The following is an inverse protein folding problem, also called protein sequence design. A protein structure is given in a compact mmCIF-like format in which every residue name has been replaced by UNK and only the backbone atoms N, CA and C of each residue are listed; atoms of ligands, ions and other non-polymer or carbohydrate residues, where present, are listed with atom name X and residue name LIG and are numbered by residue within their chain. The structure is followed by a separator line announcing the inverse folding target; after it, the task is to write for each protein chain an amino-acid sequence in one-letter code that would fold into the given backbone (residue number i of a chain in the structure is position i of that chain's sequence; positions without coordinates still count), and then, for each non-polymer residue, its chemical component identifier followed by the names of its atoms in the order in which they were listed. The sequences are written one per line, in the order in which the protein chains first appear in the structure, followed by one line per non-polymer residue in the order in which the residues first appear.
data_IF_706848632155
#
_entry.id   IF_706848632155
#
_cell.length_a   1.000
_cell.length_b   1.000
_cell.length_c   1.000
_cell.angle_alpha   90.00
_cell.angle_beta   90.00
_cell.angle_gamma   90.00
#
_symmetry.space_group_name_H-M   'P 1'
#
loop_
_entity.id
_entity.type
_entity.pdbx_description
1 polymer ?
#
# COMPACT_ATOMS: atom_id res chain seq x y z
N UNK A 1 12.12 -4.54 -23.74
CA UNK A 1 13.18 -3.64 -23.64
C UNK A 1 14.39 -3.46 -24.46
N UNK A 2 15.32 -4.65 -24.04
CA UNK A 2 16.36 -4.90 -24.50
C UNK A 2 16.50 -5.30 -26.32
N UNK A 3 15.02 -5.98 -26.61
CA UNK A 3 15.49 -6.44 -27.82
C UNK A 3 15.07 -5.64 -28.59
N UNK A 4 14.18 -4.46 -28.19
CA UNK A 4 13.80 -3.45 -28.87
C UNK A 4 15.20 -2.28 -28.78
N UNK A 5 15.75 -1.93 -28.10
CA UNK A 5 17.33 -1.40 -28.23
C UNK A 5 18.22 -2.18 -29.03
N UNK A 6 18.40 -3.56 -28.67
CA UNK A 6 19.05 -4.29 -29.89
C UNK A 6 18.61 -4.03 -31.75
N UNK A 7 17.53 -3.73 -31.51
CA UNK A 7 16.48 -3.43 -32.82
C UNK A 7 17.22 -2.30 -33.55
N UNK A 8 16.67 -1.20 -32.62
CA UNK A 8 17.49 0.00 -33.16
C UNK A 8 18.22 0.29 -33.51
N UNK A 9 19.54 -0.25 -32.72
CA UNK A 9 20.95 0.17 -33.01
C UNK A 9 21.55 -0.54 -34.06
N UNK A 10 20.53 -2.13 -34.52
CA UNK A 10 20.64 -2.26 -35.63
C UNK A 10 20.44 -2.17 -37.12
N UNK A 11 19.28 -1.50 -37.27
CA UNK A 11 18.98 -0.67 -37.98
C UNK A 11 19.39 0.52 -38.35
N UNK A 12 20.30 1.65 -37.59
CA UNK A 12 20.49 2.47 -37.09
C UNK A 12 22.28 2.23 -37.86
N UNK A 13 22.75 1.15 -37.59
CA UNK A 13 24.18 0.65 -38.02
C UNK A 13 23.18 0.34 -39.80
N UNK A 14 23.02 -0.22 -39.86
CA UNK A 14 22.50 -0.82 -41.32
C UNK A 14 21.95 0.17 -42.68
N UNK A 15 21.60 1.44 -41.63
CA UNK A 15 20.74 2.25 -42.75
C UNK A 15 21.93 3.44 -42.83
N UNK A 16 23.16 3.49 -42.10
CA UNK A 16 23.31 4.63 -41.79
C UNK A 16 22.52 6.46 -41.49
N UNK A 17 21.79 6.00 -41.17
CA UNK A 17 21.21 6.95 -40.77
C UNK A 17 20.35 6.48 -39.25
N UNK A 18 21.53 7.22 -38.87
CA UNK A 18 20.22 6.93 -36.69
C UNK A 18 19.40 7.60 -36.70
N UNK A 19 19.15 8.93 -36.91
CA UNK A 19 17.67 9.69 -37.18
C UNK A 19 16.75 8.97 -36.91
N UNK A 20 16.21 8.60 -38.01
CA UNK A 20 15.30 7.95 -37.91
C UNK A 20 14.46 6.59 -37.02
N UNK A 21 15.56 5.33 -36.83
CA UNK A 21 15.57 4.68 -35.74
C UNK A 21 14.93 5.07 -34.04
N UNK A 22 15.87 5.94 -34.13
CA UNK A 22 15.81 6.33 -32.25
C UNK A 22 14.63 7.07 -32.54
N UNK A 23 14.12 8.01 -33.55
CA UNK A 23 12.92 9.29 -33.23
C UNK A 23 11.95 7.29 -32.92
N UNK A 24 12.01 6.94 -33.77
CA UNK A 24 10.81 5.70 -33.54
C UNK A 24 10.66 5.31 -31.85
N UNK A 25 11.97 4.90 -32.06
CA UNK A 25 12.65 4.16 -30.44
C UNK A 25 11.94 5.62 -29.20
N UNK A 26 12.55 6.44 -29.04
CA UNK A 26 11.83 7.51 -28.24
C UNK A 26 10.18 7.65 -28.59
N UNK A 27 9.59 7.89 -29.52
CA UNK A 27 8.21 7.59 -29.39
C UNK A 27 7.54 6.37 -28.85
N UNK A 28 8.03 5.71 -29.64
CA UNK A 28 7.42 4.45 -28.87
C UNK A 28 7.79 4.35 -27.53
N UNK A 29 8.88 5.10 -26.67
CA UNK A 29 9.01 4.71 -25.56
C UNK A 29 7.63 5.98 -24.55
N UNK A 30 7.85 7.08 -25.27
CA UNK A 30 7.20 7.86 -24.96
C UNK A 30 5.39 7.48 -24.52
N UNK A 31 5.15 7.28 -25.89
CA UNK A 31 3.67 6.07 -26.05
C UNK A 31 3.23 5.18 -24.50
N UNK A 32 4.34 4.53 -24.21
CA UNK A 32 4.22 3.56 -23.38
C UNK A 32 4.22 4.09 -21.86
N UNK A 33 5.26 5.13 -21.87
CA UNK A 33 5.44 5.91 -20.53
C UNK A 33 3.75 6.73 -20.51
N UNK A 34 3.14 7.07 -21.73
CA UNK A 34 1.91 7.73 -21.49
C UNK A 34 0.74 7.33 -21.68
N UNK A 35 0.98 5.40 -21.68
CA UNK A 35 -0.27 4.56 -21.69
C UNK A 35 -0.08 4.00 -20.21
N UNK A 36 0.96 3.83 -19.17
CA UNK A 36 1.64 3.42 -18.22
C UNK A 36 0.93 4.72 -16.90
N UNK A 37 1.01 6.22 -17.36
CA UNK A 37 0.50 7.80 -16.96
C UNK A 37 -0.49 7.77 -16.69
N UNK A 38 -1.35 6.92 -17.94
CA UNK A 38 -2.77 6.91 -18.19
C UNK A 38 -3.80 6.06 -17.34
N UNK A 39 -3.15 5.05 -17.23
CA UNK A 39 -3.27 3.48 -16.26
C UNK A 39 -3.37 4.59 -14.78
N UNK A 40 -2.26 4.71 -14.35
CA UNK A 40 -1.87 5.52 -12.81
C UNK A 40 -3.21 6.32 -12.76
N UNK A 41 -3.02 7.40 -13.85
CA UNK A 41 -4.20 8.25 -13.15
C UNK A 41 -5.49 7.99 -13.20
N UNK A 42 -5.92 7.19 -14.40
CA UNK A 42 -7.12 6.17 -13.76
C UNK A 42 -7.67 5.62 -12.77
N UNK A 43 -6.38 4.60 -12.73
CA UNK A 43 -6.49 3.63 -11.09
C UNK A 43 -6.10 3.94 -9.80
N UNK A 44 -5.87 5.10 -9.61
CA UNK A 44 -5.09 5.51 -8.47
C UNK A 44 -5.23 7.35 -8.34
N UNK A 45 -5.02 8.05 -9.64
CA UNK A 45 -5.02 9.60 -9.47
C UNK A 45 -6.39 9.82 -9.40
N UNK A 46 -7.35 9.33 -9.84
CA UNK A 46 -8.78 9.97 -9.44
C UNK A 46 -9.24 9.59 -7.89
N UNK A 47 -8.42 8.92 -7.57
CA UNK A 47 -8.83 8.56 -5.69
C UNK A 47 -8.25 9.61 -4.86
N UNK A 48 -7.49 10.90 -5.46
CA UNK A 48 -7.12 11.93 -4.66
C UNK A 48 -7.92 13.28 -4.19
N UNK A 49 -9.07 12.55 -5.02
CA UNK A 49 -10.55 13.94 -5.30
C UNK A 49 -11.74 12.98 -4.42
N UNK A 50 -11.51 11.83 -4.30
CA UNK A 50 -12.83 10.81 -3.59
C UNK A 50 -13.03 11.98 -1.95
N UNK A 51 -14.41 11.43 -1.71
CA UNK A 51 -14.57 12.04 -0.57
C UNK A 51 -13.95 11.41 0.49
N UNK A 52 -13.40 12.24 1.34
CA UNK A 52 -12.57 11.90 2.83
C UNK A 52 -13.17 10.62 3.69
N UNK A 53 -12.69 9.81 4.13
CA UNK A 53 -12.75 8.94 5.13
C UNK A 53 -13.73 9.36 6.26
N UNK A 54 -13.37 10.41 6.44
CA UNK A 54 -14.29 11.76 7.70
C UNK A 54 -15.37 12.33 7.09
N UNK A 55 -15.52 12.57 6.44
CA UNK A 55 -16.52 13.38 5.32
C UNK A 55 -18.18 11.93 5.39
N UNK A 56 -17.72 10.81 4.62
CA UNK A 56 -18.38 9.89 4.16
C UNK A 56 -18.74 9.17 5.89
N UNK A 57 -18.00 9.39 7.07
CA UNK A 57 -18.54 8.73 8.18
C UNK A 57 -18.51 9.85 9.39
N UNK A 58 -19.03 10.83 8.92
CA UNK A 58 -19.42 11.89 9.43
C UNK A 58 -18.59 11.95 10.94
N UNK A 59 -17.46 11.75 10.56
CA UNK A 59 -16.43 12.38 11.83
C UNK A 59 -15.88 13.19 11.77
N UNK A 60 -15.76 14.02 13.17
CA UNK A 60 -15.32 15.32 12.76
C UNK A 60 -13.60 15.17 13.39
N UNK A 61 -12.99 15.92 12.49
CA UNK A 61 -11.57 16.21 12.24
C UNK A 61 -11.08 17.62 12.65
N UNK A 62 -10.84 17.36 14.11
CA UNK A 62 -10.05 19.29 14.23
C UNK A 62 -8.50 18.48 14.48
N UNK A 63 -8.40 19.97 14.49
CA UNK A 63 -6.71 20.32 14.91
C UNK A 63 -6.65 19.98 16.65
N UNK A 64 -5.77 18.89 16.58
CA UNK A 64 -5.41 18.50 18.12
C UNK A 64 -4.00 19.83 19.15
N UNK A 65 -3.82 19.87 20.02
CA UNK A 65 -3.09 20.59 20.98
C UNK A 65 -2.09 19.18 21.03
N UNK A 66 -0.68 19.95 21.64
CA UNK A 66 0.34 18.99 21.88
C UNK A 66 -0.20 18.36 22.84
N UNK A 67 -0.26 18.88 23.89
CA UNK A 67 -1.36 18.08 25.33
C UNK A 67 -1.98 16.48 24.97
N UNK A 68 -3.00 17.06 23.65
CA UNK A 68 -3.78 15.97 23.39
C UNK A 68 -3.15 14.70 22.64
N UNK A 69 -2.26 15.30 21.61
CA UNK A 69 -1.47 14.34 20.84
C UNK A 69 -0.46 13.45 22.34
N UNK A 70 0.00 14.10 23.18
CA UNK A 70 0.85 13.43 24.18
C UNK A 70 -0.29 12.21 25.07
N UNK A 71 -1.30 12.90 25.15
CA UNK A 71 -2.23 12.21 25.87
C UNK A 71 -2.65 10.72 25.13
N UNK A 72 -2.62 11.02 23.75
CA UNK A 72 -3.12 9.97 22.84
C UNK A 72 -1.76 8.41 22.68
N UNK A 73 -0.94 9.42 23.01
CA UNK A 73 0.79 8.79 22.95
C UNK A 73 0.59 8.04 24.04
N UNK A 74 0.08 8.30 25.45
CA UNK A 74 0.24 7.36 26.54
C UNK A 74 -0.70 6.71 26.43
N UNK A 75 -2.05 6.86 26.23
CA UNK A 75 -2.89 5.81 25.72
C UNK A 75 -2.84 4.72 24.93
N UNK A 76 -2.58 5.11 23.90
CA UNK A 76 -1.78 3.45 23.52
C UNK A 76 0.07 2.63 23.54
N UNK A 77 0.74 3.63 24.43
CA UNK A 77 1.63 3.18 24.87
C UNK A 77 1.20 2.50 26.17
N UNK A 78 0.12 2.54 27.34
CA UNK A 78 -0.52 1.55 27.67
C UNK A 78 -1.48 0.40 26.74
N UNK A 79 -2.19 0.72 26.22
CA UNK A 79 -2.59 -0.60 25.45
C UNK A 79 -1.88 -1.37 24.75
N UNK A 80 -0.18 -0.78 24.04
CA UNK A 80 0.92 -1.93 23.77
C UNK A 80 1.09 -2.79 24.88
N UNK A 81 1.73 -1.86 25.77
CA UNK A 81 1.84 -2.55 27.15
C UNK A 81 1.15 -3.70 27.48
N UNK A 82 -0.26 -3.57 27.74
CA UNK A 82 -1.11 -4.81 28.23
C UNK A 82 -1.27 -5.77 27.57
N UNK A 83 -1.68 -5.51 26.13
CA UNK A 83 -1.42 -6.47 24.92
C UNK A 83 0.10 -7.16 24.84
N UNK A 84 1.44 -6.50 25.20
CA UNK A 84 2.30 -7.09 24.56
C UNK A 84 2.65 -8.29 25.77
N UNK A 85 1.84 -8.55 26.68
CA UNK A 85 1.89 -9.72 27.70
C UNK A 85 1.67 -10.81 27.15
N UNK A 86 0.23 -10.33 26.21
CA UNK A 86 -0.90 -11.84 25.72
C UNK A 86 0.11 -12.35 24.70
N UNK A 87 0.79 -11.73 23.33
CA UNK A 87 1.23 -11.85 22.50
C UNK A 87 2.35 -13.06 22.32
N UNK A 88 1.65 -14.17 21.67
CA UNK A 88 2.40 -15.47 20.72
C UNK A 88 4.16 -15.03 20.87
N UNK A 89 5.15 -15.15 21.39
CA UNK A 89 6.39 -15.15 21.88
C UNK A 89 7.03 -16.54 21.15
N UNK A 90 8.21 -16.17 20.03
CA UNK A 90 9.35 -17.22 19.51
C UNK A 90 10.60 -17.54 20.86
N UNK A 91 11.38 -18.94 20.76
CA UNK A 91 12.36 -18.72 21.72
C UNK A 91 13.74 -17.78 22.26
N UNK A 92 13.23 -17.16 20.97
CA UNK A 92 13.68 -15.31 20.94
C UNK A 92 12.92 -14.68 21.83
N UNK A 93 12.30 -14.68 22.33
CA UNK A 93 11.30 -13.70 22.72
C UNK A 93 10.76 -12.83 21.60
N UNK A 94 10.71 -12.78 20.15
CA UNK A 94 10.27 -11.92 19.51
C UNK A 94 8.49 -12.38 19.50
N UNK A 95 7.37 -11.25 19.03
CA UNK A 95 6.20 -11.83 18.72
C UNK A 95 6.17 -12.37 17.22
N UNK A 96 5.33 -13.51 17.05
CA UNK A 96 5.48 -14.12 16.16
C UNK A 96 3.88 -14.13 16.04
N UNK A 97 3.43 -14.02 14.32
CA UNK A 97 2.11 -14.23 14.27
C UNK A 97 1.57 -15.53 14.17
N UNK A 98 0.21 -15.97 14.34
CA UNK A 98 -0.11 -17.10 14.00
C UNK A 98 -1.45 -17.00 13.53
N UNK A 99 -1.13 -18.61 12.84
CA UNK A 99 -2.40 -18.22 11.84
C UNK A 99 -2.15 -17.74 10.35
N UNK A 100 -2.90 -17.67 9.15
CA UNK A 100 -3.43 -17.23 7.93
C UNK A 100 -3.50 -15.47 8.37
N UNK A 101 -2.54 -15.05 8.14
CA UNK A 101 -2.32 -13.21 8.25
C UNK A 101 -3.36 -12.44 7.01
N UNK A 102 -3.29 -12.94 5.57
CA UNK A 102 -3.68 -12.75 4.72
C UNK A 102 -5.15 -12.76 4.86
N UNK A 103 -5.89 -14.00 5.23
CA UNK A 103 -7.21 -14.43 5.37
C UNK A 103 -7.63 -13.61 6.94
N UNK A 104 -6.93 -13.21 7.81
CA UNK A 104 -7.40 -12.06 9.01
C UNK A 104 -7.74 -10.79 8.79
N UNK A 105 -6.65 -10.52 8.06
CA UNK A 105 -6.66 -9.39 7.08
C UNK A 105 -7.94 -8.81 6.27
N UNK A 106 -7.99 -9.92 5.13
CA UNK A 106 -9.25 -10.00 4.67
C UNK A 106 -10.62 -10.00 5.64
N UNK A 107 -10.81 -10.30 6.46
CA UNK A 107 -12.01 -10.84 7.32
C UNK A 107 -11.93 -9.46 8.33
N UNK A 108 -11.08 -8.68 8.15
CA UNK A 108 -10.90 -7.85 9.69
C UNK A 108 -11.85 -6.57 8.88
N UNK A 109 -11.09 -6.18 7.40
CA UNK A 109 -11.39 -4.99 6.19
C UNK A 109 -12.76 -5.80 5.96
N UNK A 110 -13.18 -6.62 5.67
CA UNK A 110 -14.82 -7.10 5.67
C UNK A 110 -15.56 -6.44 6.92
N UNK A 111 -15.55 -7.25 8.49
CA UNK A 111 -15.89 -6.78 9.20
C UNK A 111 -16.04 -5.72 9.31
N UNK A 112 -14.85 -4.24 9.42
CA UNK A 112 -14.82 -3.19 9.68
C UNK A 112 -16.21 -2.61 8.02
N UNK A 113 -15.97 -3.07 6.73
CA UNK A 113 -16.82 -2.73 5.96
C UNK A 113 -18.50 -2.67 6.55
N UNK A 114 -19.19 -3.35 7.85
CA UNK A 114 -20.19 -3.94 8.35
C UNK A 114 -20.35 -3.19 8.73
N UNK A 115 -19.38 -2.27 9.24
CA UNK A 115 -19.68 -0.79 10.12
C UNK A 115 -19.67 0.94 9.50
N UNK A 116 -18.99 0.45 8.32
CA UNK A 116 -18.61 2.01 7.37
C UNK A 116 -18.79 1.45 5.59
N UNK A 117 -19.53 1.57 5.59
CA UNK A 117 -20.51 1.71 4.46
C UNK A 117 -19.80 2.15 2.92
N UNK A 118 -18.81 3.05 3.45
CA UNK A 118 -17.36 2.87 2.54
C UNK A 118 -16.33 2.00 2.22
N UNK A 119 -16.38 1.32 3.36
CA UNK A 119 -15.44 -0.01 3.20
C UNK A 119 -16.27 -1.10 2.91
N UNK A 120 -17.66 -1.02 2.59
CA UNK A 120 -18.51 -2.37 2.17
C UNK A 120 -17.83 -2.92 0.75
N UNK A 121 -17.51 -4.27 0.94
CA UNK A 121 -17.39 -5.04 -0.30
C UNK A 121 -15.94 -6.53 -0.14
N UNK A 122 -15.89 -6.78 -1.45
CA UNK A 122 -15.18 -7.86 -1.35
C UNK A 122 -13.41 -7.47 -1.09
N UNK A 123 -12.10 -7.99 -0.46
CA UNK A 123 -11.32 -7.56 -0.41
C UNK A 123 -10.02 -8.88 -1.01
N UNK A 124 -9.05 -8.24 -2.08
CA UNK A 124 -7.91 -9.46 -2.35
C UNK A 124 -7.32 -9.44 -1.10
N UNK A 125 -7.01 -10.88 -0.95
CA UNK A 125 -6.11 -10.93 0.28
C UNK A 125 -4.29 -10.36 0.11
N UNK A 126 -3.74 -9.81 0.81
CA UNK A 126 -2.75 -8.79 0.55
C UNK A 126 -1.84 -10.06 0.35
N UNK A 127 -0.53 -9.34 -0.22
CA UNK A 127 0.53 -10.18 -0.24
C UNK A 127 2.02 -9.99 -0.40
N UNK A 128 2.63 -10.65 0.83
CA UNK A 128 3.91 -10.56 0.87
C UNK A 128 4.95 -10.39 -0.36
N UNK A 129 5.62 -9.32 -0.40
CA UNK A 129 6.43 -8.92 -1.62
C UNK A 129 7.65 -10.07 -2.10
N UNK A 130 7.82 -10.70 -2.78
CA UNK A 130 8.99 -11.78 -3.00
C UNK A 130 10.27 -11.08 -3.03
N UNK A 131 10.18 -9.71 -3.36
CA UNK A 131 11.66 -9.10 -3.24
C UNK A 131 11.41 -7.59 -2.26
N UNK A 132 11.16 -8.04 -1.25
CA UNK A 132 10.88 -7.29 -0.04
C UNK A 132 11.91 -6.44 0.34
N UNK A 133 13.38 -6.82 0.15
CA UNK A 133 14.39 -6.18 0.26
C UNK A 133 14.64 -5.19 -0.16
N UNK A 134 14.19 -4.36 -1.41
CA UNK A 134 14.02 -3.25 -2.52
C UNK A 134 12.74 -2.40 -1.40
N UNK A 135 11.99 -2.50 -0.58
CA UNK A 135 10.96 -2.04 0.08
C UNK A 135 11.95 -1.82 1.01
N UNK A 136 12.65 -3.27 2.24
CA UNK A 136 13.40 -2.35 3.18
C UNK A 136 14.30 -1.09 2.99
N UNK A 137 15.25 -1.26 2.01
CA UNK A 137 16.20 -0.07 1.44
C UNK A 137 15.52 0.79 1.45
N UNK A 138 14.26 1.35 1.40
CA UNK A 138 13.43 2.24 0.91
C UNK A 138 12.41 2.73 1.74
N UNK A 139 13.23 1.95 3.00
CA UNK A 139 12.24 2.07 4.49
C UNK A 139 10.66 2.13 4.34
N UNK A 140 10.10 1.67 3.23
CA UNK A 140 8.83 1.17 2.86
C UNK A 140 8.21 -0.50 3.46
N UNK A 141 6.82 -0.47 4.27
CA UNK A 141 6.35 -1.49 4.81
C UNK A 141 5.65 -1.92 4.19
N UNK A 142 4.88 -1.16 3.01
CA UNK A 142 4.14 -1.99 1.79
C UNK A 142 3.91 -0.94 0.96
N UNK A 143 3.61 -1.43 0.04
CA UNK A 143 2.60 -1.05 -1.33
C UNK A 143 1.60 -1.49 -1.86
N UNK A 144 0.94 -0.44 -2.24
CA UNK A 144 -0.28 -0.90 -3.22
C UNK A 144 -0.02 -0.23 -4.63
N UNK A 145 -0.08 -1.10 -5.45
CA UNK A 145 0.00 -1.48 -7.05
C UNK A 145 -1.05 -1.19 -7.51
N UNK A 146 -1.41 -0.10 -8.61
CA UNK A 146 -2.27 0.17 -9.23
C UNK A 146 -2.68 -0.14 -10.40
N UNK A 147 -1.33 -0.78 -10.97
CA UNK A 147 -1.24 -1.42 -12.07
C UNK A 147 -1.73 -2.51 -12.18
N UNK A 148 -1.50 -3.33 -11.17
CA UNK A 148 -1.97 -5.21 -10.46
C UNK A 148 -3.59 -5.12 -9.95
N UNK A 149 -3.79 -3.47 -9.06
CA UNK A 149 -4.91 -3.85 -7.86
C UNK A 149 -4.29 -4.54 -7.12
N UNK A 150 -3.20 -4.63 -6.43
CA UNK A 150 -2.85 -5.33 -5.03
C UNK A 150 -2.25 -4.77 -4.36
N UNK A 151 -2.53 -5.34 -3.04
CA UNK A 151 -2.16 -4.95 -2.05
C UNK A 151 -0.72 -5.38 -1.19
N UNK A 152 0.75 -4.77 -1.05
CA UNK A 152 1.46 -5.71 -0.92
C UNK A 152 2.15 -5.15 0.46
N UNK A 153 3.07 -6.43 1.47
CA UNK A 153 3.15 -5.83 2.13
C UNK A 153 4.70 -6.58 2.47
N UNK A 154 5.99 -5.77 3.06
CA UNK A 154 7.50 -6.41 3.55
C UNK A 154 7.26 -7.30 4.41
N UNK A 155 7.64 -8.64 3.78
CA UNK A 155 7.81 -9.78 4.50
C UNK A 155 9.53 -9.58 5.40
N UNK A 156 10.39 -8.75 5.46
CA UNK A 156 11.03 -8.73 5.86
C UNK A 156 10.92 -7.93 7.50
N UNK A 157 10.04 -7.18 7.44
CA UNK A 157 9.54 -6.03 8.63
C UNK A 157 9.14 -7.19 9.59
N UNK A 158 9.11 -6.91 11.03
CA UNK A 158 8.95 -7.46 12.60
C UNK A 158 7.24 -7.55 12.07
N UNK A 159 6.86 -9.14 12.62
CA UNK A 159 5.75 -9.85 12.56
C UNK A 159 4.51 -8.51 12.95
N UNK A 160 4.43 -8.17 14.30
CA UNK A 160 3.29 -7.28 14.32
C UNK A 160 3.07 -6.16 14.01
N UNK A 161 4.29 -5.64 12.66
CA UNK A 161 3.73 -4.43 12.01
C UNK A 161 2.74 -4.91 10.62
N UNK A 162 3.12 -6.92 10.45
CA UNK A 162 2.22 -7.02 9.09
C UNK A 162 0.88 -6.77 8.69
N UNK A 163 0.09 -6.84 9.80
CA UNK A 163 -1.07 -7.17 10.26
C UNK A 163 -1.74 -5.53 9.67
N UNK A 164 -1.32 -4.62 10.44
CA UNK A 164 -1.59 -3.41 10.57
C UNK A 164 -1.14 -2.39 8.70
N UNK A 165 0.17 -3.25 8.08
CA UNK A 165 0.44 -2.45 7.05
C UNK A 165 -0.42 -3.13 6.07
N UNK A 166 -1.01 -4.62 6.14
CA UNK A 166 -1.73 -5.56 5.02
C UNK A 166 -3.44 -4.42 5.32
N UNK A 167 -3.66 -4.43 5.95
CA UNK A 167 -4.89 -3.44 6.39
C UNK A 167 -4.56 -1.98 5.45
N UNK A 168 -3.67 -1.28 5.91
CA UNK A 168 -3.12 -0.52 5.23
C UNK A 168 -3.20 0.10 3.91
N UNK A 169 -2.59 -1.24 2.71
CA UNK A 169 -2.56 -1.41 1.99
C UNK A 169 -3.83 -1.98 1.22
N UNK A 170 -4.90 -2.21 1.87
CA UNK A 170 -6.15 -2.64 1.35
C UNK A 170 -7.02 -1.43 1.42
N UNK A 171 -6.77 -0.40 2.73
CA UNK A 171 -7.57 0.79 2.22
C UNK A 171 -7.25 1.83 1.11
N UNK A 172 -5.75 2.06 0.91
CA UNK A 172 -5.40 2.16 -0.45
C UNK A 172 -6.02 1.98 -1.36
N UNK A 173 -6.04 0.31 -1.61
CA UNK A 173 -7.33 -0.14 -2.77
C UNK A 173 -8.38 -0.08 -2.27
N UNK A 174 -9.42 0.49 -1.46
CA UNK A 174 -10.65 0.44 -1.61
C UNK A 174 -10.82 2.05 -2.18
N UNK A 175 -9.45 2.89 -2.35
CA UNK A 175 -9.72 4.28 -3.20
C UNK A 175 -9.14 5.08 -1.72
N UNK A 176 -9.14 5.04 -0.63
CA UNK A 176 -8.48 5.93 0.28
C UNK A 176 -6.81 6.39 0.14
N UNK A 177 -6.84 7.22 -0.63
CA UNK A 177 -5.27 7.42 -0.99
C UNK A 177 -4.34 8.51 -0.07
N UNK A 178 -4.94 8.67 0.94
CA UNK A 178 -4.66 10.01 2.05
C UNK A 178 -3.97 8.95 2.54
N UNK A 179 -2.48 9.15 3.46
CA UNK A 179 -1.69 8.00 3.85
C UNK A 179 -2.01 8.10 5.83
N UNK A 180 -3.10 9.54 6.31
CA UNK A 180 -3.43 9.82 7.29
C UNK A 180 -4.71 8.97 7.58
N UNK A 181 -5.54 8.66 6.09
CA UNK A 181 -6.52 7.88 6.33
C UNK A 181 -6.44 6.31 6.46
N UNK A 182 -5.55 6.25 5.56
CA UNK A 182 -5.39 4.89 4.97
C UNK A 182 -4.74 4.05 6.87
N UNK A 183 -3.99 4.92 7.66
CA UNK A 183 -3.34 4.72 8.65
C UNK A 183 -4.29 4.72 9.78
N UNK A 184 -5.58 5.31 9.80
CA UNK A 184 -6.89 5.29 10.35
C UNK A 184 -7.66 4.08 10.14
N UNK A 185 -7.91 4.14 9.07
CA UNK A 185 -8.27 2.40 8.77
C UNK A 185 -7.65 1.72 9.10
N UNK A 186 -6.35 1.49 8.11
CA UNK A 186 -5.66 0.27 8.93
C UNK A 186 -5.36 -0.05 10.71
N UNK A 187 -5.52 1.04 11.74
CA UNK A 187 -5.60 0.63 12.75
C UNK A 187 -6.96 0.63 13.38
N UNK A 188 -8.29 0.66 12.51
CA UNK A 188 -9.53 0.40 12.99
C UNK A 188 -9.24 -1.48 12.42
N UNK A 189 -9.29 -1.55 11.37
CA UNK A 189 -9.66 -2.67 11.00
C UNK A 189 -8.79 -3.86 11.83
N UNK A 190 -7.15 -3.42 12.26
CA UNK A 190 -6.83 -4.08 13.43
C UNK A 190 -6.94 -4.12 14.47
N UNK A 191 -8.40 -3.56 14.76
CA UNK A 191 -8.74 -3.93 16.19
C UNK A 191 -10.07 -4.90 16.11
N UNK A 192 -10.39 -5.40 14.60
CA UNK A 192 -11.34 -6.15 14.70
C UNK A 192 -11.13 -7.57 14.36
#
# INVERSE_FOLDING_TARGET
FVFCIGRTIREAVHSGKAAAPLARFFSGLLLAAGILFFIYAAACGVNYYRTSFAEETSLEVEGGTVEELKEACRMLTDQVNETASEVYRDESGQMKLTGDVQERTVAAMEKLGEKYDCLEGEYPRPKGLVFSWILSVQKLTGIYSPFTIEANYNTEMTDYNIPFTACHELAHLKGFMQEQEANFIGYLAALE
#
